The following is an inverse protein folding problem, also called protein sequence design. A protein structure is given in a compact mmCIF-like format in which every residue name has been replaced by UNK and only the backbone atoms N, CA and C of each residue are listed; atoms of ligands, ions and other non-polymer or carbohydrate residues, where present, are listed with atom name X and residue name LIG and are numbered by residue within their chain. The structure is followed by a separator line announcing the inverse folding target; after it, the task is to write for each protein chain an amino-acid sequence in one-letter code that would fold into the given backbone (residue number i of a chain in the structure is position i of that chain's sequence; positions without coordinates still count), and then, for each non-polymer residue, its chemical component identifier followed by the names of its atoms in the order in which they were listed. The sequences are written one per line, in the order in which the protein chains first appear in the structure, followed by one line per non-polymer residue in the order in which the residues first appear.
data_IF_314966150472
#
_entry.id   IF_314966150472
#
_cell.length_a   1.000
_cell.length_b   1.000
_cell.length_c   1.000
_cell.angle_alpha   90.00
_cell.angle_beta   90.00
_cell.angle_gamma   90.00
#
_symmetry.space_group_name_H-M   'P 1'
#
loop_
_entity.id
_entity.type
_entity.pdbx_description
1 polymer ?
#
# COMPACT_ATOMS: atom_id res chain seq x y z
N UNK A 1 23.43 17.09 1.25
CA UNK A 1 22.89 15.77 1.57
C UNK A 1 22.68 15.23 0.50
N UNK A 2 23.09 14.13 0.29
CA UNK A 2 23.27 13.51 -1.39
C UNK A 2 22.21 12.15 -0.93
N UNK A 3 21.01 11.90 -0.88
CA UNK A 3 20.14 10.88 -1.27
C UNK A 3 20.56 10.41 -3.14
N UNK A 4 21.94 11.22 -3.37
CA UNK A 4 21.95 10.82 -4.71
C UNK A 4 23.18 9.20 -4.67
N UNK A 5 23.17 8.62 -3.69
CA UNK A 5 23.52 7.66 -3.87
C UNK A 5 22.79 6.84 -4.78
N UNK A 6 23.32 6.58 -5.89
CA UNK A 6 23.12 6.00 -7.07
C UNK A 6 22.50 4.36 -6.60
N UNK A 7 21.62 3.86 -6.54
CA UNK A 7 20.85 2.60 -6.35
C UNK A 7 21.43 1.35 -7.05
N UNK A 8 22.47 0.57 -5.96
CA UNK A 8 23.54 0.01 -6.80
C UNK A 8 22.22 -1.28 -7.23
N UNK A 9 23.33 -1.94 -8.51
CA UNK A 9 22.25 -3.01 -9.52
C UNK A 9 22.08 -3.80 -8.36
N UNK A 10 22.55 -4.46 -7.14
CA UNK A 10 22.41 -5.06 -5.97
C UNK A 10 20.83 -4.51 -5.46
N UNK A 11 20.86 -3.27 -5.31
CA UNK A 11 19.76 -2.98 -4.49
C UNK A 11 18.27 -2.55 -5.17
N UNK A 12 18.66 -2.79 -6.72
CA UNK A 12 17.28 -3.05 -7.77
C UNK A 12 17.04 -4.37 -8.06
N UNK A 13 18.06 -5.08 -7.44
CA UNK A 13 17.87 -6.66 -7.99
C UNK A 13 17.27 -7.29 -6.40
N UNK A 14 17.46 -6.70 -5.19
CA UNK A 14 16.83 -7.34 -4.16
C UNK A 14 15.48 -6.83 -3.94
N UNK A 15 15.24 -5.40 -4.26
CA UNK A 15 14.05 -4.72 -4.14
C UNK A 15 12.88 -5.42 -5.37
N UNK A 16 13.67 -5.81 -6.68
CA UNK A 16 12.87 -6.24 -7.67
C UNK A 16 12.00 -7.54 -7.53
N UNK A 17 13.62 -9.01 -6.36
CA UNK A 17 12.59 -9.93 -5.96
C UNK A 17 11.59 -9.81 -5.01
N UNK A 18 11.75 -9.01 -4.47
CA UNK A 18 10.82 -8.49 -2.97
C UNK A 18 9.38 -8.49 -3.94
N UNK A 19 9.23 -7.36 -4.79
CA UNK A 19 7.90 -7.35 -5.94
C UNK A 19 7.39 -8.46 -6.28
N UNK A 20 8.52 -9.12 -7.06
CA UNK A 20 7.96 -10.14 -7.73
C UNK A 20 7.57 -11.60 -6.74
N UNK A 21 8.17 -11.56 -5.62
CA UNK A 21 7.51 -12.09 -4.72
C UNK A 21 6.05 -12.21 -4.68
N UNK A 22 5.99 -10.63 -3.79
CA UNK A 22 4.44 -9.84 -3.88
C UNK A 22 3.30 -10.32 -5.42
N UNK A 23 3.74 -9.82 -6.42
CA UNK A 23 2.81 -9.81 -7.62
C UNK A 23 2.83 -10.96 -7.61
N UNK A 24 3.43 -11.97 -7.76
CA UNK A 24 3.65 -13.87 -7.74
C UNK A 24 2.64 -14.38 -6.87
N UNK A 25 2.72 -13.93 -5.36
CA UNK A 25 1.51 -14.37 -4.68
C UNK A 25 -0.02 -13.82 -4.50
N UNK A 26 0.31 -12.76 -5.01
CA UNK A 26 -1.75 -11.59 -5.21
C UNK A 26 -1.97 -11.98 -6.89
N UNK A 27 -1.02 -12.40 -7.93
CA UNK A 27 -1.95 -13.05 -8.95
C UNK A 27 -1.96 -14.91 -8.28
N UNK A 28 -2.00 -15.46 -7.45
CA UNK A 28 -2.32 -16.55 -7.24
C UNK A 28 -3.50 -16.59 -6.61
N UNK A 29 -3.64 -15.69 -5.41
CA UNK A 29 -4.40 -15.40 -4.69
C UNK A 29 -5.70 -14.80 -5.31
N UNK A 30 -5.79 -13.88 -6.41
CA UNK A 30 -6.74 -13.62 -7.24
C UNK A 30 -7.09 -14.73 -8.17
N UNK A 31 -6.25 -15.35 -8.76
CA UNK A 31 -6.79 -16.37 -9.55
C UNK A 31 -7.73 -17.84 -8.49
N UNK A 32 -6.81 -18.03 -7.10
CA UNK A 32 -7.32 -18.84 -6.29
C UNK A 32 -9.14 -18.15 -6.08
N UNK A 33 -9.23 -17.25 -5.64
CA UNK A 33 -10.45 -16.59 -5.26
C UNK A 33 -11.20 -16.34 -6.00
N UNK A 34 -11.10 -16.44 -7.82
CA UNK A 34 -11.88 -16.64 -8.46
C UNK A 34 -12.28 -18.11 -8.73
N UNK A 35 -11.38 -18.77 -8.55
CA UNK A 35 -11.67 -20.28 -8.83
C UNK A 35 -12.77 -21.00 -7.51
N UNK A 36 -12.47 -20.48 -6.61
CA UNK A 36 -13.84 -21.15 -5.41
C UNK A 36 -14.30 -19.95 -4.63
N UNK A 37 -14.15 -18.84 -5.11
CA UNK A 37 -15.36 -18.23 -4.57
C UNK A 37 -15.56 -16.73 -5.66
N UNK A 38 -16.00 -17.82 -6.66
CA UNK A 38 -16.79 -16.99 -7.70
C UNK A 38 -18.22 -16.72 -7.54
N UNK A 39 -18.29 -15.25 -7.18
CA UNK A 39 -19.67 -14.78 -6.91
C UNK A 39 -21.06 -15.33 -7.53
N UNK A 40 -21.92 -16.28 -6.13
CA UNK A 40 -23.16 -16.68 -7.52
C UNK A 40 -24.60 -15.91 -6.74
N UNK A 41 -24.46 -15.55 -5.60
CA UNK A 41 -25.71 -14.29 -5.34
C UNK A 41 -25.02 -12.96 -5.18
N UNK A 42 -26.26 -11.80 -5.41
CA UNK A 42 -26.30 -10.87 -5.35
C UNK A 42 -25.43 -10.01 -4.41
N UNK A 43 -25.45 -10.87 -3.22
CA UNK A 43 -24.11 -10.56 -1.98
C UNK A 43 -22.60 -10.57 -1.91
N UNK A 44 -22.87 -11.80 -2.57
CA UNK A 44 -21.43 -12.20 -3.23
C UNK A 44 -20.58 -11.22 -4.09
N UNK A 45 -21.52 -10.70 -5.13
CA UNK A 45 -20.96 -9.74 -5.45
C UNK A 45 -20.03 -8.66 -5.27
N UNK A 46 -20.49 -8.44 -4.39
CA UNK A 46 -20.43 -6.69 -3.05
C UNK A 46 -18.83 -7.23 -2.67
N UNK A 47 -18.99 -8.51 -2.20
CA UNK A 47 -17.64 -9.22 -1.41
C UNK A 47 -16.58 -9.56 -2.28
N UNK A 48 -16.88 -9.73 -3.79
CA UNK A 48 -15.73 -9.87 -4.74
C UNK A 48 -15.07 -9.09 -5.19
N UNK A 49 -16.08 -7.91 -5.27
CA UNK A 49 -15.58 -6.73 -5.69
C UNK A 49 -14.75 -5.87 -4.81
N UNK A 50 -14.77 -6.15 -3.23
CA UNK A 50 -13.83 -5.32 -2.55
C UNK A 50 -12.74 -6.24 -2.63
N UNK A 51 -12.59 -7.75 -2.29
CA UNK A 51 -11.43 -8.37 -2.99
C UNK A 51 -10.65 -8.46 -3.95
N UNK A 52 -11.27 -8.03 -5.12
CA UNK A 52 -10.75 -7.35 -6.32
C UNK A 52 -10.34 -5.57 -6.34
N UNK A 53 -10.82 -5.07 -5.61
CA UNK A 53 -10.35 -3.68 -5.44
C UNK A 53 -9.37 -3.63 -4.50
N UNK A 54 -9.16 -4.62 -3.33
CA UNK A 54 -7.66 -4.58 -2.73
C UNK A 54 -7.07 -4.80 -3.44
N UNK A 55 -7.07 -6.31 -4.68
CA UNK A 55 -6.09 -6.77 -4.65
C UNK A 55 -5.14 -6.01 -6.61
N UNK A 56 -6.17 -5.37 -6.92
CA UNK A 56 -5.76 -4.42 -8.04
C UNK A 56 -5.10 -3.25 -7.47
N UNK A 57 -5.15 -2.64 -5.92
CA UNK A 57 -4.63 -1.91 -5.46
C UNK A 57 -2.97 -2.28 -4.92
N UNK A 58 -2.88 -3.58 -4.72
CA UNK A 58 -1.84 -4.04 -4.19
C UNK A 58 -0.66 -4.31 -5.45
N UNK A 59 -1.49 -5.28 -6.50
CA UNK A 59 -0.86 -5.50 -7.76
C UNK A 59 -0.52 -4.14 -8.34
N UNK A 60 -1.16 -2.97 -8.50
CA UNK A 60 -0.71 -1.78 -9.13
C UNK A 60 0.84 -0.89 -8.06
N UNK A 61 0.54 -1.38 -6.77
CA UNK A 61 1.98 -0.73 -6.10
C UNK A 61 2.63 -1.78 -6.50
N UNK A 62 2.92 -3.02 -6.32
CA UNK A 62 3.88 -3.75 -6.86
C UNK A 62 4.46 -3.42 -8.22
N UNK A 63 3.42 -3.62 -9.03
CA UNK A 63 3.75 -3.29 -10.39
C UNK A 63 4.81 -1.96 -10.57
N UNK A 64 3.68 -1.17 -10.25
CA UNK A 64 4.72 0.09 -10.20
C UNK A 64 6.12 0.61 -9.10
N UNK A 65 6.35 -0.36 -8.43
CA UNK A 65 7.31 -0.39 -8.20
C UNK A 65 8.73 -1.02 -8.47
N UNK A 66 8.13 -2.19 -9.24
CA UNK A 66 9.05 -2.93 -10.09
C UNK A 66 9.64 -2.19 -11.13
N UNK A 67 8.39 -1.40 -11.95
CA UNK A 67 8.47 -0.81 -13.14
C UNK A 67 9.44 0.67 -13.14
N UNK A 68 9.78 0.86 -11.60
CA UNK A 68 10.58 1.80 -11.09
C UNK A 68 11.81 1.28 -10.65
N UNK A 69 11.93 0.55 -9.89
CA UNK A 69 13.32 -0.07 -10.04
C UNK A 69 14.22 -0.57 -11.06
N UNK A 70 13.59 -1.19 -12.32
CA UNK A 70 13.81 -1.68 -13.26
C UNK A 70 14.14 -0.44 -13.98
N UNK A 71 13.57 0.57 -14.59
CA UNK A 71 13.97 1.88 -14.99
C UNK A 71 15.20 2.69 -14.36
N UNK A 72 15.25 2.64 -13.36
CA UNK A 72 16.47 3.29 -12.16
C UNK A 72 17.81 2.21 -12.90
N UNK A 73 17.79 1.29 -12.89
CA UNK A 73 18.76 -0.29 -13.08
C UNK A 73 18.97 -0.09 -15.02
N UNK A 74 17.97 0.42 -15.98
CA UNK A 74 18.73 0.61 -17.15
C UNK A 74 18.43 1.62 -17.20
N UNK A 75 18.43 2.89 -17.23
CA UNK A 75 18.27 4.04 -17.37
C UNK A 75 18.74 4.83 -16.66
N UNK A 76 19.26 4.68 -15.50
CA UNK A 76 19.88 5.42 -14.36
C UNK A 76 19.16 6.91 -13.85
N UNK A 77 19.33 7.81 -13.21
CA UNK A 77 19.10 9.06 -12.52
C UNK A 77 18.60 9.98 -12.99
N UNK A 78 17.89 9.73 -14.30
CA UNK A 78 16.96 10.56 -15.36
C UNK A 78 15.22 10.71 -14.36
N UNK A 79 15.13 12.16 -14.71
CA UNK A 79 13.79 12.20 -13.84
C UNK A 79 12.37 11.37 -14.76
N UNK A 80 12.44 9.98 -13.98
CA UNK A 80 11.70 9.65 -14.78
C UNK A 80 10.03 9.50 -14.20
N UNK A 81 9.13 9.17 -15.11
CA UNK A 81 8.05 9.41 -14.78
C UNK A 81 7.25 8.16 -14.20
N UNK A 82 8.42 6.71 -14.24
CA UNK A 82 7.82 5.71 -13.68
C UNK A 82 8.16 6.21 -11.56
N UNK A 83 9.60 7.06 -11.42
CA UNK A 83 8.99 7.62 -10.10
C UNK A 83 7.44 8.12 -9.00
N UNK A 84 6.91 8.96 -10.14
CA UNK A 84 5.58 9.24 -9.90
C UNK A 84 4.67 8.27 -10.15
N UNK A 85 4.76 7.64 -10.80
CA UNK A 85 3.65 6.23 -11.05
C UNK A 85 3.94 4.96 -9.63
N UNK A 86 5.10 4.93 -9.11
CA UNK A 86 5.57 4.57 -8.12
C UNK A 86 4.24 5.17 -7.14
N UNK A 87 4.87 6.36 -6.80
CA UNK A 87 4.19 7.57 -5.69
C UNK A 87 2.62 7.02 -5.68
N UNK A 88 1.97 7.60 -6.91
CA UNK A 88 0.50 6.86 -7.21
C UNK A 88 0.18 5.28 -6.66
N UNK A 89 1.17 4.34 -7.09
CA UNK A 89 0.93 3.17 -6.92
C UNK A 89 1.02 2.92 -4.78
N UNK A 90 1.61 3.22 -4.28
CA UNK A 90 1.48 3.48 -2.79
C UNK A 90 0.30 4.39 -2.15
N UNK A 91 -0.13 5.42 -3.06
CA UNK A 91 -1.75 6.02 -2.54
C UNK A 91 -2.42 5.12 -2.87
N UNK A 92 -2.46 4.26 -3.79
CA UNK A 92 -3.82 2.91 -4.43
C UNK A 92 -3.30 2.44 -3.25
N UNK A 93 -2.76 1.75 -3.04
CA UNK A 93 -2.33 0.83 -2.01
C UNK A 93 -2.91 1.39 -0.67
N UNK A 94 -2.73 2.55 0.18
CA UNK A 94 -3.06 2.83 1.09
C UNK A 94 -4.63 2.88 1.68
N UNK A 95 -4.95 3.67 0.07
CA UNK A 95 -6.67 3.59 -0.16
C UNK A 95 -7.16 2.13 0.20
N UNK A 96 -6.74 1.62 -0.89
CA UNK A 96 -7.19 0.06 -1.26
C UNK A 96 -7.23 -1.10 -0.51
N UNK A 97 -6.18 -0.93 0.65
CA UNK A 97 -6.04 -1.74 2.34
C UNK A 97 -6.85 -1.02 3.26
N UNK A 98 -7.84 0.36 2.92
CA UNK A 98 -8.72 0.19 3.29
C UNK A 98 -10.29 0.08 3.73
N UNK A 99 -10.35 -0.71 2.60
CA UNK A 99 -11.57 -0.75 1.96
C UNK A 99 -12.28 -2.48 2.32
N UNK A 100 -11.22 -3.05 2.46
CA UNK A 100 -12.12 -4.54 2.89
C UNK A 100 -12.18 -4.39 4.59
N UNK A 101 -11.30 -3.63 5.27
CA UNK A 101 -12.11 -3.29 6.92
C UNK A 101 -12.89 -2.08 6.97
N UNK A 102 -13.29 -1.30 6.17
CA UNK A 102 -14.65 -0.59 5.77
C UNK A 102 -15.59 -1.25 5.76
N UNK A 103 -15.70 -2.14 5.06
CA UNK A 103 -16.42 -2.83 4.37
C UNK A 103 -17.04 -4.07 5.34
N UNK A 104 -16.34 -4.35 6.18
CA UNK A 104 -16.44 -5.44 7.00
C UNK A 104 -17.29 -5.28 8.40
N UNK A 105 -16.73 -3.91 8.82
CA UNK A 105 -17.35 -3.24 10.01
C UNK A 105 -18.16 -2.58 10.12
N UNK A 106 -18.62 -2.20 8.74
CA UNK A 106 -19.61 -1.17 8.67
C UNK A 106 -20.79 -2.20 7.41
N UNK A 107 -20.88 -3.36 7.87
CA UNK A 107 -21.85 -4.46 6.81
C UNK A 107 -23.09 -4.16 6.99
N UNK A 108 -23.31 -3.61 8.36
CA UNK A 108 -25.12 -3.33 8.54
C UNK A 108 -25.07 -1.91 8.31
N UNK A 109 -24.31 -0.93 8.23
CA UNK A 109 -24.44 0.19 8.77
C UNK A 109 -24.25 1.04 7.22
N UNK A 110 -25.00 0.84 6.22
CA UNK A 110 -25.04 1.09 5.07
C UNK A 110 -24.59 2.43 4.79
N UNK A 111 -25.19 3.54 5.06
CA UNK A 111 -25.01 5.07 5.28
C UNK A 111 -23.42 5.22 5.92
N UNK A 112 -23.13 4.92 7.16
CA UNK A 112 -21.84 5.26 7.25
C UNK A 112 -20.99 4.69 6.47
N UNK A 113 -21.02 3.57 6.30
CA UNK A 113 -20.02 2.80 5.15
C UNK A 113 -19.86 3.72 3.67
N UNK A 114 -20.85 4.19 3.19
CA UNK A 114 -21.18 4.87 2.32
C UNK A 114 -19.70 6.06 2.52
N UNK A 115 -20.24 6.70 3.63
CA UNK A 115 -19.62 8.08 4.17
C UNK A 115 -18.46 7.62 3.91
N UNK A 116 -17.75 6.78 4.47
CA UNK A 116 -16.29 7.00 4.74
C UNK A 116 -15.47 6.39 3.96
N UNK A 117 -16.04 5.30 2.71
CA UNK A 117 -15.70 5.14 1.01
C UNK A 117 -15.98 6.29 0.28
N UNK A 118 -16.70 6.96 0.34
CA UNK A 118 -17.00 8.27 -0.61
C UNK A 118 -15.94 9.25 -0.02
N UNK A 119 -15.82 9.35 1.24
CA UNK A 119 -14.67 10.43 2.06
C UNK A 119 -13.52 10.23 1.47
N UNK A 120 -12.88 9.12 1.69
CA UNK A 120 -11.63 8.36 1.56
C UNK A 120 -11.30 8.45 -0.23
N UNK A 121 -12.14 7.45 -1.07
CA UNK A 121 -12.29 7.89 -2.38
C UNK A 121 -11.60 8.97 -2.83
N UNK A 122 -12.82 10.18 -2.19
CA UNK A 122 -12.25 11.42 -2.78
C UNK A 122 -11.13 11.96 -2.20
N UNK A 123 -10.74 12.12 -1.35
CA UNK A 123 -9.22 12.27 -1.08
C UNK A 123 -8.32 11.52 -1.65
N UNK A 124 -8.06 10.06 -2.02
CA UNK A 124 -7.28 9.59 -2.57
C UNK A 124 -6.84 9.59 -4.17
N UNK A 125 -8.24 10.00 -4.21
CA UNK A 125 -8.16 10.74 -6.01
C UNK A 125 -7.82 12.09 -5.97
N UNK A 126 -7.76 13.30 -5.24
CA UNK A 126 -7.24 14.36 -5.00
C UNK A 126 -5.56 14.41 -4.66
N UNK A 127 -5.67 13.75 -3.92
CA UNK A 127 -4.07 13.31 -3.32
C UNK A 127 -3.56 12.77 -5.11
N UNK A 128 -3.90 11.71 -5.38
CA UNK A 128 -3.47 10.76 -6.74
C UNK A 128 -3.40 11.93 -8.12
N UNK A 129 -4.36 13.11 -7.80
CA UNK A 129 -4.57 13.76 -9.31
C UNK A 129 -3.76 14.74 -9.28
N UNK A 130 -3.14 15.13 -7.72
CA UNK A 130 -2.60 16.31 -7.62
C UNK A 130 -0.75 15.85 -7.94
N UNK A 131 -0.46 14.55 -7.35
CA UNK A 131 0.85 14.04 -7.38
C UNK A 131 1.23 13.83 -8.97
N UNK A 132 0.11 13.41 -9.99
CA UNK A 132 -0.16 13.63 -11.13
C UNK A 132 0.42 14.77 -11.85
N UNK A 133 -0.17 15.61 -11.57
CA UNK A 133 -0.13 17.15 -12.14
C UNK A 133 1.11 18.05 -11.72
N UNK A 134 1.46 17.30 -10.32
CA UNK A 134 2.95 18.29 -10.18
C UNK A 134 4.19 18.03 -11.36
N UNK A 135 4.82 19.43 -11.30
CA UNK A 135 5.48 19.88 -12.47
C UNK A 135 7.12 20.18 -11.52
N UNK A 136 7.12 20.65 -10.21
CA UNK A 136 7.79 20.78 -9.42
C UNK A 136 9.24 19.80 -9.59
N UNK A 137 10.24 20.61 -8.95
CA UNK A 137 11.78 20.26 -8.54
C UNK A 137 11.47 18.53 -7.63
N UNK A 138 12.49 17.78 -7.78
CA UNK A 138 12.73 15.81 -7.66
C UNK A 138 12.79 16.18 -5.56
N UNK A 139 12.85 17.36 -5.42
CA UNK A 139 13.13 17.44 -3.54
C UNK A 139 11.89 17.73 -2.97
N UNK A 140 11.38 19.14 -3.60
CA UNK A 140 9.98 19.28 -2.88
C UNK A 140 9.05 18.56 -3.65
N UNK A 141 8.78 17.72 -4.35
CA UNK A 141 7.92 16.46 -5.10
C UNK A 141 8.21 15.45 -3.73
N UNK A 142 8.99 15.30 -3.46
CA UNK A 142 9.48 14.13 -2.49
C UNK A 142 9.19 14.50 -0.67
N UNK A 143 9.18 15.22 -0.54
CA UNK A 143 8.23 16.09 1.03
C UNK A 143 7.17 16.05 0.74
N UNK A 144 6.71 16.43 -0.17
CA UNK A 144 4.77 16.73 -0.28
C UNK A 144 4.60 15.28 -0.30
N UNK A 145 4.96 14.34 -1.04
CA UNK A 145 4.34 12.99 -1.06
C UNK A 145 4.31 12.04 0.08
N UNK A 146 5.53 12.48 1.27
CA UNK A 146 5.75 12.04 2.22
C UNK A 146 4.23 12.27 3.64
N UNK A 147 3.93 13.59 3.27
CA UNK A 147 3.15 14.60 4.01
C UNK A 147 1.41 13.66 3.26
N UNK A 148 1.62 13.73 1.92
CA UNK A 148 0.25 13.08 1.14
C UNK A 148 -0.13 11.69 1.58
N UNK A 149 0.84 10.92 2.21
CA UNK A 149 0.65 9.75 2.24
C UNK A 149 0.58 9.73 3.73
N UNK A 150 0.76 10.17 4.57
CA UNK A 150 0.84 10.31 5.90
C UNK A 150 -0.50 10.78 6.03
N UNK A 151 -1.65 11.68 5.61
CA UNK A 151 -2.53 12.18 5.73
C UNK A 151 -3.31 11.37 4.98
N UNK A 152 -3.49 10.76 4.35
CA UNK A 152 -4.13 9.64 3.52
C UNK A 152 -4.12 8.89 4.38
N UNK A 153 -2.78 7.84 4.82
CA UNK A 153 -2.85 6.59 5.98
C UNK A 153 -3.81 7.41 7.13
N UNK A 154 -3.83 8.56 7.77
CA UNK A 154 -4.44 8.67 8.69
C UNK A 154 -5.72 8.66 8.73
N UNK A 155 -6.11 8.79 7.70
CA UNK A 155 -8.13 9.03 7.10
C UNK A 155 -8.58 7.11 6.98
N UNK A 156 -7.45 6.72 6.46
CA UNK A 156 -7.47 5.39 6.38
C UNK A 156 -7.93 4.51 7.20
N UNK A 157 -7.46 5.24 8.58
CA UNK A 157 -7.80 4.54 9.73
C UNK A 157 -8.81 4.85 10.35
N UNK A 158 -9.21 6.15 9.99
CA UNK A 158 -10.57 6.56 11.22
C UNK A 158 -11.63 5.71 11.11
N UNK A 159 -11.99 4.79 10.18
CA UNK A 159 -13.41 4.29 10.10
C UNK A 159 -12.56 3.19 10.97
N UNK A 160 -11.47 2.38 11.14
CA UNK A 160 -11.05 0.89 11.60
C UNK A 160 -11.19 1.36 13.19
N UNK A 161 -10.57 2.80 13.72
CA UNK A 161 -10.57 3.39 14.99
C UNK A 161 -11.98 3.35 15.36
N UNK A 162 -12.56 4.35 14.95
CA UNK A 162 -14.23 4.44 15.38
C UNK A 162 -14.70 2.98 15.39
N UNK A 163 -14.70 2.20 14.64
CA UNK A 163 -15.27 0.53 14.68
C UNK A 163 -14.57 0.38 16.08
N UNK A 164 -13.19 -0.02 16.38
CA UNK A 164 -12.77 -0.36 17.49
C UNK A 164 -13.40 0.11 18.56
N UNK A 165 -13.87 1.34 18.43
CA UNK A 165 -14.53 2.49 19.85
C UNK A 165 -15.76 1.67 20.04
N UNK A 166 -16.19 1.88 19.27
CA UNK A 166 -17.91 1.83 18.99
C UNK A 166 -18.77 0.56 19.28
N UNK A 167 -17.72 -0.26 18.41
CA UNK A 167 -18.41 -2.00 18.30
C UNK A 167 -17.71 -2.66 19.17
N UNK A 168 -18.53 -3.83 19.98
CA UNK A 168 -18.19 -4.46 21.32
C UNK A 168 -17.19 -5.81 20.70
N UNK A 169 -17.39 -6.00 19.92
CA UNK A 169 -16.40 -7.37 19.12
C UNK A 169 -16.65 -7.13 17.50
N UNK A 170 -15.22 -5.92 17.38
CA UNK A 170 -14.98 -5.44 16.02
C UNK A 170 -14.42 -6.63 14.89
N UNK A 171 -14.67 -6.42 13.56
CA UNK A 171 -14.17 -7.17 13.16
C UNK A 171 -12.52 -7.83 12.93
N UNK A 172 -12.51 -8.78 13.16
CA UNK A 172 -10.12 -9.57 13.01
C UNK A 172 -9.97 -7.96 12.17
N UNK A 173 -10.07 -7.83 10.86
CA UNK A 173 -9.86 -7.50 9.69
C UNK A 173 -9.61 -5.88 9.78
N UNK A 174 -10.19 -5.05 11.02
CA UNK A 174 -10.35 -3.83 11.22
C UNK A 174 -8.81 -3.96 12.83
N UNK A 175 -9.03 -4.98 13.24
CA UNK A 175 -7.89 -4.65 14.25
C UNK A 175 -6.12 -5.58 13.38
N UNK A 176 -6.31 -6.03 12.49
CA UNK A 176 -4.97 -6.25 11.40
C UNK A 176 -4.90 -4.88 10.46
N UNK A 177 -5.86 -4.00 10.03
CA UNK A 177 -5.55 -2.90 9.65
C UNK A 177 -4.60 -1.92 9.84
N UNK A 178 -5.51 -2.02 11.73
CA UNK A 178 -4.35 -0.97 12.61
C UNK A 178 -2.89 -1.47 12.51
N UNK A 179 -2.54 -2.37 12.68
CA UNK A 179 -1.63 -3.33 13.33
C UNK A 179 -0.60 -3.17 12.01
N UNK A 180 -0.44 -3.42 10.90
CA UNK A 180 -0.48 -3.50 9.74
C UNK A 180 0.13 -2.14 9.63
N UNK A 181 -0.61 -0.91 9.69
CA UNK A 181 -0.17 -0.21 9.55
C UNK A 181 0.38 0.97 10.70
N UNK A 182 0.42 0.34 11.86
CA UNK A 182 1.54 0.67 12.64
C UNK A 182 2.90 -0.13 12.28
N UNK A 183 3.20 -0.97 12.02
CA UNK A 183 4.42 -1.75 11.24
C UNK A 183 4.63 -1.28 10.12
N UNK A 184 3.69 -0.85 8.74
CA UNK A 184 4.13 0.47 8.00
C UNK A 184 4.54 1.68 8.36
N UNK A 185 3.96 2.58 9.42
CA UNK A 185 4.82 3.66 10.15
C UNK A 185 6.00 3.27 10.73
N UNK A 186 6.31 2.68 11.01
CA UNK A 186 7.31 1.98 11.91
C UNK A 186 8.63 1.51 11.00
N UNK A 187 8.42 1.36 9.58
CA UNK A 187 8.93 0.99 8.38
C UNK A 187 9.37 2.18 8.17
N UNK A 188 8.13 2.55 7.02
CA UNK A 188 8.52 4.22 6.99
C UNK A 188 9.50 4.60 7.22
N UNK A 189 9.53 5.09 8.84
CA UNK A 189 9.99 6.13 9.41
C UNK A 189 11.44 5.59 9.79
N UNK A 190 11.72 4.40 10.03
CA UNK A 190 12.98 3.83 9.89
C UNK A 190 13.82 3.89 8.60
N UNK A 191 13.03 3.93 7.32
CA UNK A 191 13.65 4.10 6.66
C UNK A 191 13.89 6.27 5.98
N UNK A 192 12.82 6.54 6.42
CA UNK A 192 13.07 7.72 6.52
C UNK A 192 14.39 8.36 7.15
N UNK A 193 14.52 7.62 8.36
CA UNK A 193 15.25 7.93 9.62
C UNK A 193 16.90 7.15 8.86
N UNK A 194 16.99 6.68 7.63
CA UNK A 194 18.08 5.44 6.91
C UNK A 194 18.76 4.98 8.64
N UNK A 195 17.77 3.96 9.43
CA UNK A 195 18.32 3.37 10.16
C UNK A 195 18.20 1.60 9.91
N UNK A 196 19.41 0.87 9.40
CA UNK A 196 20.45 1.09 10.30
C UNK A 196 21.99 1.65 9.23
N UNK A 197 21.66 2.60 8.19
CA UNK A 197 22.62 3.18 7.08
C UNK A 197 23.24 3.99 8.19
N UNK A 198 22.29 4.93 8.58
CA UNK A 198 23.22 6.17 9.66
C UNK A 198 23.88 5.68 10.38
N UNK A 199 23.78 4.07 11.09
CA UNK A 199 24.59 4.02 12.01
C UNK A 199 25.57 3.49 11.55
N UNK A 200 26.53 3.58 10.13
CA UNK A 200 27.49 2.70 9.49
C UNK A 200 27.82 1.27 9.54
N UNK A 201 26.70 0.64 10.10
CA UNK A 201 26.92 -0.63 10.24
C UNK A 201 26.56 -1.27 9.08
N UNK A 202 26.25 -1.17 7.88
CA UNK A 202 26.08 -1.83 6.80
C UNK A 202 26.68 -1.49 5.46
N UNK A 203 27.40 -0.40 5.51
CA UNK A 203 28.56 0.15 4.50
C UNK A 203 27.55 0.67 3.23
N UNK A 204 27.82 0.53 2.32
CA UNK A 204 27.09 0.83 1.01
C UNK A 204 25.70 0.29 0.56
N UNK A 205 24.98 -0.68 1.42
CA UNK A 205 23.38 -1.18 1.31
C UNK A 205 22.37 -0.46 2.00
N UNK A 206 21.45 -0.06 1.45
CA UNK A 206 20.08 0.40 1.73
C UNK A 206 19.07 -0.69 2.46
N UNK A 207 19.19 -1.04 3.39
CA UNK A 207 18.26 -2.33 4.08
C UNK A 207 17.29 -1.60 5.36
N UNK A 208 17.33 -0.30 5.17
CA UNK A 208 15.64 -0.24 5.47
C UNK A 208 15.07 0.04 4.82
N UNK A 209 15.52 0.52 3.33
CA UNK A 209 14.14 0.70 1.91
C UNK A 209 14.09 -1.02 1.77
N UNK A 210 15.12 -1.46 1.83
CA UNK A 210 14.27 -3.13 1.56
C UNK A 210 13.42 -3.54 2.38
N UNK A 211 13.73 -3.43 4.15
CA UNK A 211 12.96 -3.58 5.06
C UNK A 211 11.58 -3.20 4.71
N UNK A 212 11.65 -1.20 4.30
CA UNK A 212 10.26 -1.07 4.48
C UNK A 212 9.63 -1.68 3.25
N UNK A 213 10.21 -2.15 1.94
CA UNK A 213 9.54 -2.92 1.15
C UNK A 213 8.64 -4.25 1.32
N UNK A 214 9.65 -4.60 2.45
CA UNK A 214 9.44 -6.14 2.63
C UNK A 214 8.27 -6.39 3.85
N UNK A 215 8.13 -5.02 4.61
CA UNK A 215 7.09 -4.60 5.39
C UNK A 215 6.11 -4.63 5.06
N UNK A 216 5.58 -3.88 3.65
CA UNK A 216 4.90 -3.56 3.05
C UNK A 216 4.70 -4.86 2.43
N UNK A 217 4.96 -5.46 1.42
CA UNK A 217 4.53 -7.09 1.10
C UNK A 217 4.11 -7.83 1.38
N UNK A 218 4.78 -7.88 3.08
CA UNK A 218 4.60 -9.61 3.98
C UNK A 218 3.03 -8.76 4.76
N UNK A 219 3.27 -7.03 5.12
CA UNK A 219 1.82 -6.88 5.39
C UNK A 219 0.45 -7.06 4.25
N UNK A 220 0.68 -6.80 3.50
CA UNK A 220 -0.26 -7.12 2.47
C UNK A 220 -0.59 -8.32 2.14
N UNK A 221 0.13 -9.40 2.15
CA UNK A 221 0.22 -11.00 1.95
C UNK A 221 -0.91 -11.27 3.45
N UNK A 222 -0.21 -10.87 4.49
CA UNK A 222 -1.16 -11.12 6.12
C UNK A 222 -2.56 -10.76 5.99
N UNK A 223 -2.75 -9.35 5.76
CA UNK A 223 -3.91 -8.87 5.50
C UNK A 223 -5.05 -9.68 4.62
N UNK A 224 -4.23 -10.04 3.49
CA UNK A 224 -5.03 -11.15 2.33
C UNK A 224 -5.52 -11.92 2.67
N UNK A 225 -5.36 -12.91 4.02
CA UNK A 225 -6.04 -14.03 4.59
C UNK A 225 -6.81 -13.26 5.12
N UNK A 226 -6.97 -12.50 5.89
CA UNK A 226 -8.57 -11.84 6.94
C UNK A 226 -9.04 -11.71 5.48
N UNK A 227 -9.15 -10.84 4.19
CA UNK A 227 -9.35 -10.24 3.57
C UNK A 227 -10.69 -11.67 2.50
N UNK A 228 -9.79 -12.78 2.48
CA UNK A 228 -10.54 -13.99 2.30
C UNK A 228 -11.49 -14.36 3.32
N UNK A 229 -11.27 -14.58 4.35
CA UNK A 229 -11.86 -15.02 5.00
C UNK A 229 -13.45 -14.21 5.74
N UNK A 230 -13.72 -13.22 4.83
CA UNK A 230 -14.22 -11.95 5.37
C UNK A 230 -15.50 -12.61 4.26
N UNK A 231 -15.15 -13.28 2.82
CA UNK A 231 -16.10 -13.84 1.55
C UNK A 231 -16.55 -15.01 2.63
N UNK A 232 -15.65 -15.95 2.84
CA UNK A 232 -16.23 -17.16 3.58
C UNK A 232 -17.90 -16.56 4.40
#
# INVERSE_FOLDING_TARGET
MDLDAQISYRDGLILGLIHLFGISYFVCFVASFFLYHFPKSPGDIHKAQVVTFYSMGVLLWELSSLTCQSSWLFYGDKPTLWGKFQMVGTMALIYTMAVPSIAAAYQQQTYLRSVYLSGLTSLAIGKISGTLAQTSDASMARSSFYWDCLWLGFWALVPSVHALQTQGSPPPLTVNLVRIATWSFLAAGGCAAQIPERLGVVGHWHPSLYAMHLVLVWSSISYAQGVWDMVL
#
